data_IF_969654746285
#
_entry.id   IF_969654746285
#
_cell.length_a   1.000
_cell.length_b   1.000
_cell.length_c   1.000
_cell.angle_alpha   90.00
_cell.angle_beta   90.00
_cell.angle_gamma   90.00
#
_symmetry.space_group_name_H-M   'P 1'
#
loop_
_entity.id
_entity.type
_entity.pdbx_description
1 polymer ?
#
# COMPACT_ATOMS: atom_id res chain seq x y z
N UNK A 1 -30.04 -6.19 9.31
CA UNK A 1 -29.50 -5.70 8.87
C UNK A 1 -30.30 -5.34 7.73
N UNK A 2 -30.13 -3.80 7.59
CA UNK A 2 -31.09 -3.02 6.68
C UNK A 2 -30.29 -3.05 4.85
N UNK A 3 -30.80 -3.13 3.76
CA UNK A 3 -30.71 -3.68 2.53
C UNK A 3 -29.50 -2.33 2.56
N UNK A 4 -29.59 -1.20 2.90
CA UNK A 4 -28.76 0.00 3.03
C UNK A 4 -27.08 -0.32 3.47
N UNK A 5 -27.48 -1.04 4.38
CA UNK A 5 -26.00 -1.55 5.32
C UNK A 5 -25.33 -2.91 5.02
N UNK A 6 -25.73 -3.27 4.04
CA UNK A 6 -25.49 -4.81 3.14
C UNK A 6 -24.60 -3.72 1.83
N UNK A 7 -24.86 -2.47 1.58
CA UNK A 7 -24.89 -2.35 -0.05
C UNK A 7 -23.48 -1.54 0.62
N UNK A 8 -23.56 -0.81 1.97
CA UNK A 8 -22.56 0.15 2.38
C UNK A 8 -21.18 -0.82 3.22
N UNK A 9 -21.39 -2.08 3.22
CA UNK A 9 -20.47 -2.63 3.59
C UNK A 9 -19.94 -3.04 2.52
N UNK A 10 -20.91 -3.67 1.38
CA UNK A 10 -20.01 -3.87 0.63
C UNK A 10 -18.83 -3.15 -0.34
N UNK A 11 -19.74 -2.31 -0.30
CA UNK A 11 -19.00 -0.74 -1.11
C UNK A 11 -17.16 -0.50 0.03
N UNK A 12 -17.49 -0.39 1.11
CA UNK A 12 -16.29 -0.65 2.15
C UNK A 12 -15.31 -1.72 1.75
N UNK A 13 -15.78 -2.82 1.45
CA UNK A 13 -14.97 -4.14 1.38
C UNK A 13 -14.14 -4.26 -0.10
N UNK A 14 -14.90 -3.72 -0.51
CA UNK A 14 -14.14 -3.78 -2.38
C UNK A 14 -13.25 -2.37 -2.18
N UNK A 15 -13.65 -1.40 -1.69
CA UNK A 15 -12.73 -0.05 -1.12
C UNK A 15 -11.39 -0.66 -0.59
N UNK A 16 -11.60 -1.37 0.10
CA UNK A 16 -10.40 -1.91 0.95
C UNK A 16 -9.43 -3.10 0.36
N UNK A 17 -10.35 -4.24 -0.66
CA UNK A 17 -9.57 -4.43 -1.23
C UNK A 17 -8.53 -4.04 -2.27
N UNK A 18 -9.49 -3.09 -3.24
CA UNK A 18 -8.62 -2.42 -4.09
C UNK A 18 -7.07 -1.66 -3.49
N UNK A 19 -7.04 -1.61 -1.93
CA UNK A 19 -6.23 -0.64 -1.31
C UNK A 19 -5.38 -2.05 -0.63
N UNK A 20 -5.12 -3.09 -0.95
CA UNK A 20 -4.91 -4.20 -0.61
C UNK A 20 -4.98 -4.17 1.18
N UNK A 21 -6.09 -4.00 1.63
CA UNK A 21 -6.05 -4.21 3.05
C UNK A 21 -7.09 -4.51 3.37
N UNK A 22 -7.55 -6.28 4.07
CA UNK A 22 -8.07 -6.64 4.72
C UNK A 22 -8.73 -6.18 5.69
N UNK A 23 -10.61 -6.36 5.31
CA UNK A 23 -11.09 -5.56 6.85
C UNK A 23 -11.01 -6.19 7.70
N UNK A 24 -10.05 -7.83 8.07
CA UNK A 24 -9.49 -7.89 9.33
C UNK A 24 -8.43 -7.27 9.47
N UNK A 25 -7.44 -6.54 8.93
CA UNK A 25 -6.49 -5.32 9.20
C UNK A 25 -7.39 -4.12 9.95
N UNK A 26 -8.22 -3.91 9.58
CA UNK A 26 -8.97 -2.72 10.29
C UNK A 26 -8.95 -2.57 12.08
N UNK A 27 -9.49 -4.12 12.38
CA UNK A 27 -9.79 -4.24 13.34
C UNK A 27 -8.62 -4.81 14.19
N UNK A 28 -7.34 -4.80 13.95
CA UNK A 28 -6.41 -5.54 14.51
C UNK A 28 -5.29 -4.83 14.63
N UNK A 29 -4.94 -3.56 13.26
CA UNK A 29 -3.84 -2.84 12.61
C UNK A 29 -3.77 -1.77 13.55
N UNK A 30 -2.39 -1.03 13.55
CA UNK A 30 -2.04 0.38 13.85
C UNK A 30 -2.34 1.11 13.10
N UNK A 31 -2.53 2.18 12.99
CA UNK A 31 -2.92 3.12 11.61
C UNK A 31 -1.60 3.41 10.89
N UNK A 32 -0.27 3.22 11.05
CA UNK A 32 0.64 3.23 10.73
C UNK A 32 1.00 1.47 9.28
N UNK A 33 0.33 0.75 10.23
CA UNK A 33 0.38 -0.74 9.52
C UNK A 33 -0.62 -0.35 8.16
N UNK A 34 -1.77 0.47 8.51
CA UNK A 34 -2.66 0.60 7.36
C UNK A 34 -2.12 1.56 6.67
N UNK A 35 -1.65 2.76 6.66
CA UNK A 35 -1.23 3.77 5.87
C UNK A 35 0.35 2.65 4.90
N UNK A 36 0.63 2.19 5.38
CA UNK A 36 2.30 1.39 4.70
C UNK A 36 1.57 0.15 3.81
N UNK A 37 0.42 -0.54 4.07
CA UNK A 37 -0.27 -1.56 3.64
C UNK A 37 -0.88 -1.04 2.09
N UNK A 38 -1.72 0.08 2.19
CA UNK A 38 -1.94 1.02 1.46
C UNK A 38 -1.03 1.37 0.58
N UNK A 39 0.46 2.03 1.19
CA UNK A 39 1.00 2.70 0.24
C UNK A 39 2.10 1.68 -0.63
N UNK A 40 1.96 0.64 0.10
CA UNK A 40 2.86 -0.64 -0.84
C UNK A 40 2.14 -1.02 -2.20
N UNK A 41 0.67 -1.20 -1.56
CA UNK A 41 -0.20 -1.49 -2.75
C UNK A 41 0.09 -1.07 -3.61
N UNK A 42 -0.38 0.35 -3.39
CA UNK A 42 -0.25 1.56 -4.67
C UNK A 42 1.06 1.36 -5.19
N UNK A 43 2.18 1.70 -4.58
CA UNK A 43 3.32 1.59 -5.38
C UNK A 43 3.68 0.60 -6.19
N UNK A 44 3.60 -0.83 -6.04
CA UNK A 44 3.49 -1.93 -6.45
C UNK A 44 2.69 -1.57 -7.78
N UNK A 45 1.54 -1.10 -7.64
CA UNK A 45 0.26 -1.34 -8.98
C UNK A 45 1.04 -0.10 -9.81
N UNK A 46 1.60 1.39 -9.16
CA UNK A 46 1.30 2.00 -10.33
C UNK A 46 2.87 2.38 -10.52
N UNK A 47 3.81 2.04 -9.72
CA UNK A 47 5.17 2.45 -9.73
C UNK A 47 6.34 1.45 -9.39
N UNK A 48 5.35 0.11 -9.82
CA UNK A 48 6.40 -0.93 -9.87
C UNK A 48 7.79 -0.95 -10.84
N UNK A 49 7.75 -0.79 -12.28
CA UNK A 49 8.99 -0.07 -13.28
C UNK A 49 9.60 0.66 -12.97
N UNK A 50 9.50 1.83 -11.41
CA UNK A 50 10.45 2.54 -11.19
C UNK A 50 11.37 1.89 -9.84
N UNK A 51 11.32 0.92 -9.19
CA UNK A 51 11.55 0.38 -8.17
C UNK A 51 12.55 -0.57 -8.65
N UNK A 52 13.88 -0.10 -7.68
CA UNK A 52 14.42 -1.31 -7.35
C UNK A 52 14.29 -2.13 -7.43
N UNK A 53 14.94 -3.67 -7.53
CA UNK A 53 14.69 -5.07 -7.36
C UNK A 53 14.38 -5.17 -5.51
N UNK A 54 15.52 -4.85 -4.89
CA UNK A 54 15.48 -4.98 -3.31
C UNK A 54 14.14 -3.55 -2.66
N UNK A 55 13.55 -2.81 -3.44
CA UNK A 55 12.49 -2.06 -3.07
C UNK A 55 11.45 -2.88 -3.22
N UNK A 56 10.89 -3.54 -4.53
CA UNK A 56 10.03 -4.29 -4.60
C UNK A 56 9.91 -5.38 -4.43
N UNK A 57 11.23 -6.26 -3.45
CA UNK A 57 11.07 -6.97 -2.57
C UNK A 57 11.05 -7.01 -1.82
N UNK A 58 10.73 -5.89 -0.51
CA UNK A 58 10.65 -5.49 0.42
C UNK A 58 9.27 -5.04 0.59
N UNK A 59 8.54 -4.39 -0.38
CA UNK A 59 6.99 -4.17 -0.71
C UNK A 59 6.36 -5.31 -0.57
N UNK A 60 6.74 -6.72 -1.25
CA UNK A 60 5.98 -7.49 -1.62
C UNK A 60 6.61 -8.59 -0.36
N UNK A 61 7.08 -8.41 0.65
CA UNK A 61 7.50 -9.35 1.63
C UNK A 61 6.63 -8.84 2.36
N UNK A 62 6.56 -7.09 2.96
CA UNK A 62 5.90 -6.88 3.64
C UNK A 62 4.20 -7.26 3.89
N UNK A 63 3.53 -6.86 2.36
CA UNK A 63 2.32 -7.66 2.08
C UNK A 63 2.07 -8.50 2.32
N UNK A 64 3.15 -9.47 2.42
CA UNK A 64 2.78 -11.02 2.19
C UNK A 64 2.74 -10.99 4.44
N UNK A 65 3.57 -10.33 4.91
CA UNK A 65 3.56 -10.67 6.05
C UNK A 65 2.15 -10.01 6.74
N UNK A 66 1.22 -8.85 6.25
CA UNK A 66 -0.04 -8.63 7.09
C UNK A 66 -0.81 -9.03 6.51
N UNK A 67 -0.61 -10.39 5.64
CA UNK A 67 -1.94 -11.35 5.39
C UNK A 67 -2.21 -12.12 6.72
N UNK A 68 -1.28 -12.62 7.48
CA UNK A 68 -1.33 -13.73 8.65
C UNK A 68 -1.18 -12.78 9.55
N UNK A 69 -1.92 -13.18 10.63
CA UNK A 69 -2.29 -12.55 11.97
C UNK A 69 -1.17 -12.82 12.72
N UNK A 70 -0.72 -14.07 12.81
CA UNK A 70 0.66 -13.92 13.58
C UNK A 70 2.12 -13.60 13.12
N UNK A 71 2.04 -13.50 11.56
CA UNK A 71 3.13 -12.19 11.39
C UNK A 71 3.12 -10.90 11.19
N UNK A 72 1.38 -10.39 11.06
CA UNK A 72 1.18 -9.13 11.01
C UNK A 72 1.26 -8.79 12.44
N UNK A 73 0.50 -9.08 13.82
CA UNK A 73 1.58 -8.86 14.49
C UNK A 73 2.80 -8.90 15.21
N UNK A 74 3.46 -9.09 15.05
CA UNK A 74 5.35 -9.00 14.45
C UNK A 74 5.68 -7.82 13.84
N UNK A 75 4.59 -6.80 13.21
CA UNK A 75 4.97 -5.98 12.22
C UNK A 75 5.30 -5.10 12.90
N UNK A 76 6.65 -3.83 13.41
CA UNK A 76 7.07 -3.07 13.92
C UNK A 76 6.13 -1.89 13.56
N UNK A 77 6.28 -0.67 14.21
CA UNK A 77 6.64 0.74 13.79
C UNK A 77 7.44 0.99 12.53
N UNK A 78 9.04 0.78 12.80
CA UNK A 78 9.72 1.11 12.30
C UNK A 78 9.89 0.23 10.72
N UNK A 79 9.31 -0.94 10.29
CA UNK A 79 9.07 -1.71 9.42
C UNK A 79 7.92 -0.70 8.26
N UNK A 80 6.61 -0.47 9.17
CA UNK A 80 5.81 0.31 8.24
C UNK A 80 6.38 1.83 7.89
N UNK A 81 7.06 2.03 8.63
CA UNK A 81 7.82 3.73 8.31
C UNK A 81 9.01 3.29 7.03
N UNK A 82 9.62 2.20 7.29
CA UNK A 82 10.56 1.96 5.59
C UNK A 82 9.58 1.43 4.88
N UNK A 83 8.70 1.58 4.56
CA UNK A 83 7.69 0.75 3.48
C UNK A 83 7.27 1.98 2.82
N UNK A 84 6.84 2.93 3.78
CA UNK A 84 6.50 4.56 3.50
C UNK A 84 7.38 5.02 2.70
N UNK A 85 8.73 4.83 3.17
CA UNK A 85 9.81 5.90 2.44
C UNK A 85 10.01 5.04 1.54
N UNK A 86 10.13 4.01 1.20
CA UNK A 86 9.90 3.50 0.12
C UNK A 86 9.01 3.71 -1.47
N UNK A 87 7.66 4.03 -0.68
CA UNK A 87 6.70 4.56 -1.45
C UNK A 87 7.08 5.90 -1.59
N UNK A 88 7.45 6.90 -0.52
CA UNK A 88 8.20 8.20 -1.14
C UNK A 88 8.81 8.54 -2.25
N UNK A 89 10.00 7.93 -1.95
CA UNK A 89 11.13 7.63 -2.90
C UNK A 89 10.32 7.25 -4.27
N UNK A 90 9.65 6.24 -4.28
CA UNK A 90 9.44 5.77 -6.01
C UNK A 90 7.97 6.97 -6.05
N UNK A 91 7.14 7.90 -5.57
CA UNK A 91 6.33 8.40 -6.06
C UNK A 91 7.45 9.92 -6.70
N UNK A 92 8.81 9.80 -5.92
CA UNK A 92 10.01 11.29 -5.98
C UNK A 92 10.20 11.05 -7.62
N UNK A 93 10.42 9.70 -7.66
CA UNK A 93 10.86 9.54 -8.92
C UNK A 93 9.99 9.54 -10.54
N UNK A 94 8.62 8.93 -10.20
CA UNK A 94 7.41 9.41 -11.11
C UNK A 94 7.58 10.85 -11.12
N UNK A 95 7.20 11.75 -10.35
CA UNK A 95 7.50 13.06 -10.75
C UNK A 95 8.41 13.29 -11.55
N UNK A 96 9.31 13.14 -11.23
CA UNK A 96 10.60 13.66 -11.63
C UNK A 96 10.27 13.06 -13.47
N UNK A 97 10.46 12.09 -13.40
CA UNK A 97 10.16 10.91 -14.55
C UNK A 97 9.01 11.77 -15.54
N UNK A 98 8.14 11.97 -15.09
CA UNK A 98 6.81 12.52 -15.38
C UNK A 98 6.93 14.58 -15.98
N UNK A 99 8.08 15.09 -15.40
CA UNK A 99 8.58 16.57 -15.27
C UNK A 99 9.46 16.54 -16.74
N UNK A 100 10.44 15.72 -16.85
CA UNK A 100 11.24 15.09 -17.93
C UNK A 100 10.08 15.02 -19.54
N UNK A 101 9.87 13.70 -19.18
CA UNK A 101 8.73 14.15 -20.53
C UNK A 101 7.64 14.96 -20.81
N UNK A 102 7.45 15.57 -20.13
CA UNK A 102 6.33 16.93 -20.32
C UNK A 102 7.68 17.74 -20.50
N UNK A 103 8.93 18.10 -20.28
CA UNK A 103 9.03 19.25 -20.86
C UNK A 103 9.96 18.72 -22.76
N UNK A 104 10.65 17.30 -22.52
CA UNK A 104 10.41 16.90 -24.08
C UNK A 104 9.65 16.99 -24.82
N UNK A 105 8.23 16.87 -24.66
CA UNK A 105 7.20 17.35 -25.83
C UNK A 105 6.74 18.29 -26.35
N UNK A 106 7.84 19.29 -25.29
CA UNK A 106 7.72 21.49 -25.87
C UNK A 106 8.56 21.26 -26.62
#
# INVERSE_FOLDING_TARGET
MNYKDMQQRKQTDDWLAKNGVNVAHIYAGTSELFQATKLATATLKDWGKLLEQNQAHALNNFLKATRSFATRNKITQGQCFKVMNIAKQAQRKSAKFNKQNTNATK
#
